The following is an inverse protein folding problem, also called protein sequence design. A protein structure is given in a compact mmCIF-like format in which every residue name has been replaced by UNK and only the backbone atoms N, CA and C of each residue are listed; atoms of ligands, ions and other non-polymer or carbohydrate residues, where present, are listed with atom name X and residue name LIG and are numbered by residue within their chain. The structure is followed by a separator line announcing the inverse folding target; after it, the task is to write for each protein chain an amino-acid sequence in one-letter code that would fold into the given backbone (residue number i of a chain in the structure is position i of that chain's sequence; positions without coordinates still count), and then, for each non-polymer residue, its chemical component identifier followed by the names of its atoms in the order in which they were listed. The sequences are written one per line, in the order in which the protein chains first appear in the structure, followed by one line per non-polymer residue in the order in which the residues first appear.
data_IF_723429238853
#
_entry.id   IF_723429238853
#
_cell.length_a   1.000
_cell.length_b   1.000
_cell.length_c   1.000
_cell.angle_alpha   90.00
_cell.angle_beta   90.00
_cell.angle_gamma   90.00
#
_symmetry.space_group_name_H-M   'P 1'
#
loop_
_entity.id
_entity.type
_entity.pdbx_description
1 polymer ?
#
# COMPACT_ATOMS: atom_id res chain seq x y z
N UNK A 1 17.07 9.07 4.70
CA UNK A 1 17.46 9.35 3.34
C UNK A 1 17.19 10.64 2.75
N UNK A 2 17.94 10.76 1.73
CA UNK A 2 17.50 11.64 1.11
C UNK A 2 17.40 11.04 -0.71
N UNK A 3 16.52 11.97 -1.08
CA UNK A 3 15.53 11.29 -2.51
C UNK A 3 14.83 12.57 -3.73
N UNK A 4 15.59 12.46 -4.19
CA UNK A 4 15.07 13.29 -5.41
C UNK A 4 13.51 13.07 -5.91
N UNK A 5 12.74 13.78 -5.77
CA UNK A 5 10.96 13.47 -6.33
C UNK A 5 10.89 13.80 -7.64
N UNK A 6 10.29 12.49 -7.65
CA UNK A 6 9.95 12.09 -9.04
C UNK A 6 8.46 12.52 -9.89
N UNK A 7 8.66 12.72 -10.93
CA UNK A 7 7.09 13.75 -11.57
C UNK A 7 5.83 12.59 -10.77
N UNK A 8 5.59 11.73 -10.83
CA UNK A 8 4.44 10.83 -10.36
C UNK A 8 4.46 11.34 -8.73
N UNK A 9 5.39 11.20 -8.60
CA UNK A 9 5.18 11.56 -7.40
C UNK A 9 5.33 13.34 -6.35
N UNK A 10 5.35 14.03 -7.46
CA UNK A 10 5.22 15.86 -7.19
C UNK A 10 3.89 15.86 -7.19
N UNK A 11 3.46 14.93 -8.14
CA UNK A 11 1.68 15.34 -8.41
C UNK A 11 0.62 14.72 -7.23
N UNK A 12 1.16 13.69 -6.39
CA UNK A 12 0.26 12.92 -5.37
C UNK A 12 0.54 13.76 -4.31
N UNK A 13 2.18 14.01 -4.17
CA UNK A 13 2.29 15.16 -3.16
C UNK A 13 1.44 16.79 -3.46
N UNK A 14 1.18 17.08 -4.73
CA UNK A 14 0.42 18.04 -4.78
C UNK A 14 -0.95 18.12 -4.64
N UNK A 15 -1.27 17.20 -4.92
CA UNK A 15 -3.05 16.43 -5.25
C UNK A 15 -3.17 16.78 -3.43
N UNK A 16 -2.29 15.97 -2.48
CA UNK A 16 -2.55 16.07 -1.27
C UNK A 16 -1.89 17.61 0.09
N UNK A 17 -1.09 18.04 -0.44
CA UNK A 17 -0.83 19.65 0.14
C UNK A 17 -1.58 20.06 0.76
N UNK A 18 -2.97 20.19 0.83
CA UNK A 18 -4.00 20.28 2.23
C UNK A 18 -4.28 19.51 3.40
N UNK A 19 -3.77 18.17 2.70
CA UNK A 19 -3.68 17.34 3.89
C UNK A 19 -2.93 17.66 4.80
N UNK A 20 -1.52 17.43 3.73
CA UNK A 20 -0.26 17.46 4.56
C UNK A 20 0.13 19.28 5.72
N UNK A 21 -0.56 20.26 4.71
CA UNK A 21 -0.30 21.57 5.29
C UNK A 21 -1.45 20.98 6.49
N UNK A 22 -2.23 20.46 7.49
CA UNK A 22 -2.70 20.64 7.89
C UNK A 22 -2.27 20.40 9.75
N UNK A 23 -0.37 19.73 9.60
CA UNK A 23 0.17 20.00 10.45
C UNK A 23 1.78 20.46 10.06
N UNK A 24 1.91 21.09 11.48
CA UNK A 24 3.68 21.84 11.15
C UNK A 24 4.20 21.06 10.67
N UNK A 25 4.16 19.98 11.19
CA UNK A 25 5.48 18.47 10.50
C UNK A 25 5.46 18.26 9.43
N UNK A 26 4.10 18.07 9.03
CA UNK A 26 4.10 17.93 7.71
C UNK A 26 3.83 18.75 6.43
N UNK A 27 3.44 19.88 6.87
CA UNK A 27 4.34 21.22 6.12
C UNK A 27 5.54 21.25 6.04
N UNK A 28 6.48 21.12 6.59
CA UNK A 28 7.93 20.87 6.81
C UNK A 28 8.46 19.99 5.98
N UNK A 29 7.68 19.13 5.88
CA UNK A 29 8.36 17.72 5.05
C UNK A 29 7.91 17.71 3.69
N UNK A 30 6.81 18.26 3.42
CA UNK A 30 6.50 18.22 1.78
C UNK A 30 6.07 19.59 1.11
N UNK A 31 6.43 20.81 1.63
CA UNK A 31 5.75 22.10 1.12
C UNK A 31 7.46 23.16 1.48
N UNK A 32 7.79 23.64 0.40
CA UNK A 32 8.60 24.86 0.08
C UNK A 32 8.20 25.92 0.41
N UNK A 33 8.23 27.16 1.46
CA UNK A 33 7.53 28.25 1.15
C UNK A 33 6.41 28.28 0.66
N UNK A 34 5.56 27.46 1.84
CA UNK A 34 4.39 27.26 0.94
C UNK A 34 3.63 26.57 -0.12
N UNK A 35 4.79 26.02 -1.29
CA UNK A 35 4.01 25.44 -2.16
C UNK A 35 4.91 23.86 -2.07
N UNK A 36 4.00 22.93 -2.45
CA UNK A 36 4.17 21.52 -2.52
C UNK A 36 5.61 21.51 -3.29
N UNK A 37 6.41 20.09 -2.99
CA UNK A 37 7.74 20.02 -3.38
C UNK A 37 7.54 19.71 -5.03
N UNK A 38 8.61 20.54 -5.50
CA UNK A 38 8.36 19.75 -7.17
C UNK A 38 9.11 18.88 -7.83
N UNK A 39 9.70 18.74 -8.95
CA UNK A 39 10.38 17.72 -9.13
C UNK A 39 11.70 18.20 -9.12
N UNK A 40 12.69 17.43 -9.06
CA UNK A 40 14.33 17.28 -8.16
C UNK A 40 14.14 17.80 -6.88
N UNK A 41 13.07 18.45 -6.10
CA UNK A 41 13.15 18.83 -4.52
C UNK A 41 13.79 17.49 -3.76
N UNK A 42 14.48 17.97 -2.74
CA UNK A 42 14.64 16.78 -2.12
C UNK A 42 13.95 16.64 -1.08
N UNK A 43 13.13 15.40 -0.64
CA UNK A 43 12.65 15.32 0.09
C UNK A 43 13.49 14.52 1.40
N UNK A 44 13.51 15.07 2.80
CA UNK A 44 14.43 14.50 3.82
C UNK A 44 13.99 15.09 4.89
N UNK A 45 13.73 13.33 5.70
CA UNK A 45 12.95 13.40 7.21
C UNK A 45 14.04 12.61 7.50
N UNK A 46 14.83 13.13 8.39
CA UNK A 46 15.61 12.95 9.55
C UNK A 46 15.46 12.32 10.80
N UNK A 47 13.93 12.76 11.37
CA UNK A 47 13.24 12.38 12.42
C UNK A 47 13.20 10.86 12.08
N UNK A 48 12.34 10.38 11.06
CA UNK A 48 12.05 9.02 10.19
C UNK A 48 13.07 8.36 10.52
N UNK A 49 14.35 8.47 9.94
CA UNK A 49 15.58 8.05 10.15
C UNK A 49 15.73 7.73 11.28
N UNK A 50 15.68 8.72 12.28
CA UNK A 50 16.31 7.80 13.58
C UNK A 50 15.63 7.32 14.62
N UNK A 51 14.00 7.35 14.33
CA UNK A 51 13.42 6.41 14.20
C UNK A 51 13.17 4.70 13.72
N UNK A 52 13.33 5.32 12.66
CA UNK A 52 14.01 3.71 11.95
C UNK A 52 15.47 2.81 12.41
N UNK A 53 16.33 3.60 12.85
CA UNK A 53 17.53 3.19 13.14
C UNK A 53 17.10 2.74 14.69
N UNK A 54 16.20 3.43 15.65
CA UNK A 54 15.92 2.78 17.07
C UNK A 54 15.71 1.51 17.11
N UNK A 55 14.24 1.56 16.05
CA UNK A 55 13.80 0.42 15.46
C UNK A 55 14.77 -0.88 14.99
N UNK A 56 15.27 -0.71 14.45
CA UNK A 56 16.28 -1.63 13.85
C UNK A 56 17.57 -2.12 15.22
N UNK A 57 17.63 -1.21 16.12
CA UNK A 57 18.20 -1.40 17.32
C UNK A 57 17.85 -2.30 18.27
N UNK A 58 16.67 -2.60 18.16
CA UNK A 58 15.35 -3.15 18.93
C UNK A 58 14.88 -2.52 19.80
N UNK A 59 15.03 -1.24 19.75
CA UNK A 59 14.39 -0.55 20.83
C UNK A 59 12.86 -0.34 20.12
N UNK A 60 11.91 -0.55 20.90
CA UNK A 60 10.36 -0.48 20.50
C UNK A 60 9.78 0.95 21.08
N UNK A 61 10.94 1.88 21.56
CA UNK A 61 10.17 3.07 22.34
C UNK A 61 10.27 4.41 21.37
N UNK A 62 10.27 4.33 19.98
CA UNK A 62 11.18 5.16 19.14
C UNK A 62 9.68 5.94 19.06
N UNK A 63 8.81 5.66 19.36
CA UNK A 63 7.72 6.78 19.87
C UNK A 63 6.61 6.05 21.01
N UNK A 64 6.05 6.43 21.94
CA UNK A 64 5.25 6.32 22.98
C UNK A 64 4.08 6.18 22.39
N UNK A 65 2.83 5.82 23.33
CA UNK A 65 1.37 5.48 22.82
C UNK A 65 0.79 7.21 23.28
N UNK A 66 1.44 7.91 24.12
CA UNK A 66 1.27 8.71 24.97
C UNK A 66 1.44 9.84 23.78
N UNK A 67 1.87 10.01 22.76
CA UNK A 67 2.52 10.56 22.00
C UNK A 67 1.02 10.57 20.38
N UNK A 68 0.71 9.88 20.39
CA UNK A 68 -0.43 8.90 19.71
C UNK A 68 -2.03 9.26 20.20
N UNK A 69 -2.06 10.36 21.27
CA UNK A 69 -3.58 11.42 21.65
C UNK A 69 -4.53 10.27 22.32
N UNK A 70 -3.99 9.23 22.49
CA UNK A 70 -4.79 7.88 23.20
C UNK A 70 -5.65 6.92 21.72
N UNK A 71 -5.07 7.57 20.99
CA UNK A 71 -6.03 6.96 19.55
C UNK A 71 -5.85 5.58 19.33
N UNK A 72 -4.02 5.08 19.83
CA UNK A 72 -2.99 3.55 20.31
C UNK A 72 -2.96 3.79 21.91
N UNK A 73 -2.75 3.01 22.47
CA UNK A 73 -2.52 2.17 23.35
C UNK A 73 -1.36 1.80 23.61
N UNK A 74 -0.62 1.46 24.98
CA UNK A 74 1.15 0.60 25.01
C UNK A 74 0.37 -0.12 24.62
N UNK A 75 -1.12 -0.93 25.23
CA UNK A 75 -1.50 -2.74 25.34
C UNK A 75 -1.68 -2.88 23.48
N UNK A 76 -2.36 -1.37 22.87
CA UNK A 76 -2.35 -1.69 21.40
C UNK A 76 -1.14 -2.58 20.98
N UNK A 77 -0.26 -1.71 21.25
CA UNK A 77 0.79 -2.09 20.54
C UNK A 77 1.73 -3.06 21.26
N UNK A 78 1.44 -3.39 22.32
CA UNK A 78 2.59 -4.62 22.42
C UNK A 78 1.72 -5.92 22.33
N UNK A 79 0.72 -5.83 22.14
CA UNK A 79 -0.66 -7.11 21.64
C UNK A 79 0.17 -7.10 20.35
N UNK A 80 0.30 -6.07 19.28
CA UNK A 80 0.24 -6.12 17.58
C UNK A 80 1.10 -7.49 17.19
N UNK A 81 0.90 -8.66 16.55
CA UNK A 81 1.54 -9.51 15.73
C UNK A 81 1.37 -9.15 14.71
N UNK A 82 2.71 -9.63 13.94
CA UNK A 82 2.09 -10.34 12.48
C UNK A 82 1.63 -11.51 12.60
N UNK A 83 0.79 -12.09 11.87
CA UNK A 83 0.25 -12.78 11.48
C UNK A 83 0.98 -13.81 10.09
N UNK A 84 1.02 -14.66 10.09
CA UNK A 84 1.96 -15.76 9.34
C UNK A 84 0.60 -16.58 9.04
N UNK A 85 0.09 -16.42 7.52
CA UNK A 85 -1.04 -17.15 7.20
C UNK A 85 -0.58 -17.93 6.16
N UNK A 86 -1.10 -19.21 5.88
CA UNK A 86 -1.26 -19.86 4.81
C UNK A 86 -1.38 -19.47 3.33
N UNK A 87 -0.30 -19.29 2.43
CA UNK A 87 -0.93 -18.56 0.87
C UNK A 87 -1.96 -19.68 0.16
N UNK A 88 -2.81 -19.28 -0.47
CA UNK A 88 -3.50 -19.46 -1.37
C UNK A 88 -2.77 -20.39 -2.47
N UNK A 89 -3.06 -21.34 -2.64
CA UNK A 89 -2.36 -22.05 -3.94
C UNK A 89 -2.98 -21.90 -5.35
N UNK A 90 -2.23 -21.97 -5.81
CA UNK A 90 -2.38 -21.50 -7.85
C UNK A 90 -2.13 -22.87 -8.78
N UNK A 91 -2.88 -23.84 -9.41
CA UNK A 91 -2.39 -24.23 -10.48
C UNK A 91 -2.40 -24.21 -11.34
N UNK A 92 -1.15 -23.44 -11.62
CA UNK A 92 -0.79 -22.55 -13.20
C UNK A 92 0.13 -24.31 -14.47
N UNK A 93 -0.80 -24.67 -15.04
CA UNK A 93 -0.21 -25.38 -15.86
C UNK A 93 0.85 -26.69 -15.75
N UNK A 94 0.39 -26.71 -14.31
CA UNK A 94 1.78 -27.99 -13.88
C UNK A 94 2.98 -27.58 -13.30
N UNK A 95 2.64 -26.09 -12.86
CA UNK A 95 3.87 -25.18 -12.04
C UNK A 95 3.38 -24.84 -11.30
N UNK A 96 3.36 -24.99 -9.68
CA UNK A 96 2.79 -24.44 -8.02
C UNK A 96 3.23 -22.99 -8.53
N UNK A 97 1.87 -22.51 -8.36
CA UNK A 97 2.28 -20.92 -7.67
C UNK A 97 1.09 -20.65 -6.41
N UNK A 98 1.57 -19.48 -5.75
CA UNK A 98 0.83 -18.82 -4.53
C UNK A 98 0.51 -17.61 -4.84
N UNK A 99 -0.48 -17.29 -3.81
CA UNK A 99 -0.70 -15.74 -4.01
C UNK A 99 -1.10 -15.58 -2.47
N UNK A 100 -1.37 -13.92 -1.89
CA UNK A 100 -1.73 -13.64 -0.79
C UNK A 100 -3.29 -14.39 -0.29
N UNK A 101 -3.60 -14.87 0.42
CA UNK A 101 -4.93 -15.73 1.12
C UNK A 101 -5.94 -14.34 1.94
N UNK A 102 -7.16 -14.59 1.89
CA UNK A 102 -8.36 -13.91 2.62
C UNK A 102 -7.15 -13.22 3.98
N UNK A 103 -7.56 -11.91 4.38
CA UNK A 103 -8.68 -11.24 4.14
C UNK A 103 -8.14 -10.15 2.93
N UNK A 104 -6.70 -10.63 2.59
CA UNK A 104 -6.33 -9.68 1.14
C UNK A 104 -7.33 -10.57 -0.12
N UNK A 105 -7.92 -9.40 -0.57
CA UNK A 105 -8.58 -9.81 -1.66
C UNK A 105 -7.92 -9.67 -3.27
N UNK A 106 -7.03 -9.08 -3.46
CA UNK A 106 -5.94 -8.90 -4.13
C UNK A 106 -5.84 -10.42 -4.74
N UNK A 107 -5.14 -11.01 -4.15
CA UNK A 107 -4.25 -12.77 -4.78
C UNK A 107 -6.14 -13.30 -4.90
N UNK A 108 -7.01 -13.71 -4.41
CA UNK A 108 -7.97 -13.99 -4.55
C UNK A 108 -8.58 -13.63 -6.26
N UNK A 109 -8.40 -11.83 -6.64
CA UNK A 109 -8.76 -11.64 -7.86
C UNK A 109 -7.58 -11.99 -8.91
N UNK A 110 -6.34 -12.19 -8.44
CA UNK A 110 -5.10 -12.80 -9.37
C UNK A 110 -5.48 -14.04 -9.78
N UNK A 111 -5.82 -15.01 -8.68
CA UNK A 111 -6.35 -16.29 -9.06
C UNK A 111 -7.25 -16.40 -10.03
N UNK A 112 -8.08 -16.08 -9.75
CA UNK A 112 -9.63 -16.19 -10.75
C UNK A 112 -9.21 -15.34 -12.36
N UNK A 113 -7.98 -14.26 -12.54
CA UNK A 113 -8.05 -13.64 -13.46
C UNK A 113 -7.06 -14.97 -14.15
N UNK A 114 -6.31 -15.38 -13.53
CA UNK A 114 -5.39 -16.48 -14.02
C UNK A 114 -5.99 -17.75 -14.30
N UNK A 115 -7.20 -18.05 -13.44
CA UNK A 115 -7.67 -19.36 -14.08
C UNK A 115 -8.39 -19.02 -15.24
N UNK A 116 -9.39 -17.92 -15.41
CA UNK A 116 -10.26 -17.73 -16.77
C UNK A 116 -8.86 -17.69 -17.75
N UNK A 117 -7.61 -17.15 -17.64
CA UNK A 117 -6.67 -16.86 -19.08
C UNK A 117 -6.52 -18.77 -19.26
N UNK A 118 -6.29 -19.23 -18.15
CA UNK A 118 -6.07 -20.77 -18.43
C UNK A 118 -7.16 -21.74 -18.97
N UNK A 119 -7.85 -21.11 -18.77
CA UNK A 119 -9.33 -21.89 -18.92
C UNK A 119 -9.42 -21.59 -20.83
N UNK A 120 -9.18 -20.91 -20.95
CA UNK A 120 -9.14 -19.96 -22.39
C UNK A 120 -8.59 -20.43 -22.87
N UNK A 121 -9.23 -21.28 -24.40
CA UNK A 121 -8.35 -21.81 -25.21
C UNK A 121 -7.87 -20.99 -26.29
N UNK A 122 -8.54 -19.98 -26.56
CA UNK A 122 -8.36 -18.93 -27.83
C UNK A 122 -7.10 -18.60 -28.16
N UNK A 123 -5.73 -19.23 -27.54
CA UNK A 123 -4.60 -19.16 -27.55
C UNK A 123 -3.59 -18.98 -26.40
N UNK A 124 -2.15 -19.18 -26.57
CA UNK A 124 -1.32 -18.73 -25.28
C UNK A 124 -0.90 -17.65 -25.47
N UNK A 125 -0.46 -17.22 -27.20
CA UNK A 125 -0.26 -15.76 -27.15
C UNK A 125 -0.76 -14.24 -26.72
N UNK A 126 -0.62 -13.59 -25.82
CA UNK A 126 -1.50 -12.53 -25.64
C UNK A 126 -1.17 -11.25 -26.78
N UNK A 127 -0.11 -11.24 -27.10
CA UNK A 127 -0.05 -9.91 -28.39
C UNK A 127 -0.62 -10.66 -29.56
N UNK A 128 -1.24 -11.72 -30.65
CA UNK A 128 -2.42 -11.71 -31.15
C UNK A 128 -4.07 -11.35 -30.58
N UNK A 129 -4.72 -11.04 -31.38
CA UNK A 129 -6.44 -10.57 -30.88
C UNK A 129 -7.01 -11.38 -30.18
N UNK A 130 -6.81 -13.06 -30.64
CA UNK A 130 -7.37 -13.47 -29.67
C UNK A 130 -7.01 -13.88 -27.88
N UNK A 131 -5.54 -13.87 -28.18
CA UNK A 131 -4.69 -13.79 -27.14
C UNK A 131 -5.09 -12.40 -25.59
N UNK A 132 -5.41 -11.26 -26.86
CA UNK A 132 -5.54 -10.25 -26.49
C UNK A 132 -7.16 -10.05 -25.61
N UNK A 133 -8.07 -10.66 -26.37
CA UNK A 133 -9.60 -10.38 -26.01
C UNK A 133 -9.90 -11.32 -24.75
N UNK A 134 -8.89 -12.89 -24.83
CA UNK A 134 -8.84 -13.70 -23.48
C UNK A 134 -8.37 -12.95 -22.20
N UNK A 135 -7.20 -12.05 -22.63
CA UNK A 135 -6.74 -11.28 -21.28
C UNK A 135 -8.06 -10.27 -20.86
N UNK A 136 -8.56 -10.08 -21.97
CA UNK A 136 -9.30 -8.54 -21.47
C UNK A 136 -10.67 -9.46 -20.79
N UNK A 137 -11.41 -10.28 -21.63
CA UNK A 137 -11.95 -11.04 -20.71
C UNK A 137 -11.86 -11.41 -19.13
N UNK A 138 -10.76 -12.16 -19.11
CA UNK A 138 -10.43 -11.98 -17.82
C UNK A 138 -10.02 -10.82 -16.50
N UNK A 139 -10.13 -10.14 -17.38
CA UNK A 139 -10.00 -8.56 -16.53
C UNK A 139 -11.33 -8.07 -16.71
N UNK A 140 -11.78 -8.20 -17.28
CA UNK A 140 -13.46 -7.91 -17.06
C UNK A 140 -14.31 -9.02 -15.78
N UNK A 141 -13.77 -10.16 -15.97
CA UNK A 141 -14.54 -10.86 -14.70
C UNK A 141 -13.68 -10.47 -13.38
N UNK A 142 -12.64 -10.21 -13.42
CA UNK A 142 -11.75 -9.43 -11.93
C UNK A 142 -12.52 -8.13 -11.66
N UNK A 143 -12.79 -7.19 -12.61
CA UNK A 143 -13.17 -6.22 -12.07
C UNK A 143 -14.98 -6.55 -11.70
N UNK A 144 -15.34 -7.09 -12.40
CA UNK A 144 -16.92 -8.09 -11.26
C UNK A 144 -16.74 -8.39 -10.20
N UNK A 145 -15.69 -9.28 -10.27
CA UNK A 145 -15.64 -10.45 -9.18
C UNK A 145 -15.29 -9.12 -8.01
N UNK A 146 -14.08 -8.03 -8.13
CA UNK A 146 -13.95 -6.51 -7.25
C UNK A 146 -14.92 -5.95 -6.70
N UNK A 147 -16.09 -5.75 -7.81
CA UNK A 147 -17.26 -4.99 -7.63
C UNK A 147 -17.93 -5.71 -6.19
N UNK A 148 -18.24 -6.78 -6.65
CA UNK A 148 -18.65 -7.72 -5.18
C UNK A 148 -17.97 -7.66 -3.91
N UNK A 149 -16.76 -7.54 -3.80
CA UNK A 149 -16.02 -7.72 -2.57
C UNK A 149 -15.06 -6.40 -2.01
N UNK A 150 -15.12 -5.44 -2.95
CA UNK A 150 -14.75 -4.22 -2.15
C UNK A 150 -15.23 -3.01 -3.02
N UNK A 151 -15.28 -1.79 -2.38
CA UNK A 151 -15.50 -0.67 -2.88
C UNK A 151 -13.74 -0.12 -3.31
N UNK A 152 -13.66 1.06 -3.48
CA UNK A 152 -12.71 1.40 -4.32
C UNK A 152 -11.54 2.13 -3.96
N UNK A 153 -10.16 1.02 -3.69
CA UNK A 153 -9.61 1.35 -2.84
C UNK A 153 -8.50 1.43 -3.72
N UNK A 154 -8.11 2.91 -3.24
CA UNK A 154 -6.83 3.90 -3.76
C UNK A 154 -5.16 4.10 -3.40
N UNK A 155 -4.54 4.24 -4.46
CA UNK A 155 -2.95 3.99 -3.75
C UNK A 155 -2.66 3.51 -3.16
N UNK A 156 -2.09 2.36 -3.43
CA UNK A 156 -1.24 1.39 -2.77
C UNK A 156 0.57 1.43 -3.28
N UNK A 157 1.55 1.35 -2.50
CA UNK A 157 2.72 0.88 -3.14
C UNK A 157 3.21 -0.47 -2.81
N UNK A 158 3.77 -1.36 -4.22
CA UNK A 158 4.16 -2.37 -4.10
C UNK A 158 5.69 -2.56 -4.47
N UNK A 159 6.45 -3.58 -3.85
CA UNK A 159 8.01 -4.13 -3.93
C UNK A 159 7.66 -5.35 -4.30
N UNK A 160 8.21 -5.53 -5.22
CA UNK A 160 9.02 -6.74 -5.68
C UNK A 160 10.49 -7.25 -5.62
N UNK A 161 11.00 -8.02 -4.94
CA UNK A 161 12.72 -8.50 -5.18
C UNK A 161 12.93 -9.89 -5.75
N UNK A 162 13.72 -10.19 -6.46
CA UNK A 162 14.46 -11.45 -6.58
C UNK A 162 16.32 -11.42 -6.12
N UNK A 163 16.66 -12.22 -6.09
CA UNK A 163 18.28 -12.40 -6.02
C UNK A 163 18.72 -13.47 -6.22
N UNK A 164 19.71 -13.37 -6.17
CA UNK A 164 20.74 -14.25 -7.40
C UNK A 164 20.68 -15.71 -6.93
N UNK A 165 20.12 -16.55 -6.37
CA UNK A 165 19.70 -17.62 -5.96
C UNK A 165 17.96 -17.69 -6.36
N UNK A 166 17.09 -16.69 -6.82
CA UNK A 166 15.85 -16.99 -7.32
C UNK A 166 14.96 -17.16 -6.10
N UNK A 167 15.75 -16.74 -5.33
CA UNK A 167 14.25 -16.39 -3.84
C UNK A 167 13.95 -15.08 -4.08
N UNK A 168 12.41 -14.78 -4.18
CA UNK A 168 11.68 -14.06 -4.23
C UNK A 168 10.48 -13.53 -3.10
N UNK A 169 11.13 -12.15 -2.75
CA UNK A 169 10.23 -11.25 -2.08
C UNK A 169 8.79 -9.79 -2.07
N UNK A 170 7.94 -10.36 -1.92
CA UNK A 170 6.82 -9.37 -2.42
C UNK A 170 6.34 -8.71 -1.31
N UNK A 171 6.13 -7.24 -1.17
CA UNK A 171 5.54 -6.54 -0.37
C UNK A 171 4.79 -5.61 -0.67
N UNK A 172 2.88 -5.54 -0.37
CA UNK A 172 2.22 -4.39 -0.99
C UNK A 172 1.96 -3.82 0.72
N UNK A 173 2.63 -2.36 0.74
CA UNK A 173 2.00 -1.34 2.23
C UNK A 173 1.14 -0.33 1.51
N UNK A 174 0.41 0.13 2.63
CA UNK A 174 0.06 1.72 2.43
C UNK A 174 -0.38 2.32 3.44
N UNK A 175 -0.81 3.71 3.35
CA UNK A 175 -1.51 4.26 4.26
C UNK A 175 -2.48 5.15 3.98
N UNK A 176 -3.45 5.07 2.94
CA UNK A 176 -4.24 5.12 2.32
C UNK A 176 -4.22 6.62 1.83
N UNK A 177 -4.54 7.52 1.67
CA UNK A 177 -4.38 8.78 1.90
C UNK A 177 -3.16 9.48 2.41
N UNK A 178 -3.26 8.61 3.84
CA UNK A 178 -2.98 9.66 4.65
C UNK A 178 -3.47 10.55 5.65
N UNK A 179 -3.30 10.22 6.91
CA UNK A 179 -4.85 11.51 7.53
C UNK A 179 -4.10 12.36 7.87
N UNK A 180 -2.94 12.83 7.13
CA UNK A 180 -2.52 14.35 7.47
C UNK A 180 -2.15 14.56 9.22
N UNK A 181 -2.05 13.82 10.35
CA UNK A 181 -1.99 13.21 11.65
C UNK A 181 -0.09 12.88 11.61
N UNK A 182 0.55 13.23 12.23
CA UNK A 182 2.08 12.98 12.57
C UNK A 182 2.06 12.75 14.26
N UNK A 183 2.80 11.50 13.84
CA UNK A 183 3.48 11.14 15.42
C UNK A 183 4.65 12.22 15.70
N UNK A 184 4.16 12.58 16.79
CA UNK A 184 5.19 14.24 17.20
C UNK A 184 6.76 13.78 17.33
N UNK A 185 7.24 14.25 16.79
CA UNK A 185 8.77 13.84 16.91
C UNK A 185 9.49 13.10 16.51
N UNK A 186 8.38 12.07 15.72
CA UNK A 186 8.88 11.21 14.40
C UNK A 186 8.58 11.27 13.15
N UNK A 187 8.55 12.44 12.48
CA UNK A 187 7.88 12.42 11.36
C UNK A 187 7.26 11.50 10.39
N UNK A 188 6.51 10.52 11.23
CA UNK A 188 6.02 9.24 10.55
C UNK A 188 4.43 9.69 10.59
N UNK A 189 3.71 9.80 9.10
CA UNK A 189 2.18 10.13 9.21
C UNK A 189 1.47 9.30 9.58
N UNK A 190 0.56 9.23 10.16
CA UNK A 190 -0.60 8.20 10.35
C UNK A 190 -1.05 7.78 9.29
N UNK A 191 -1.59 6.70 8.89
CA UNK A 191 -2.48 6.16 8.08
C UNK A 191 -3.87 7.00 8.36
N UNK A 192 -5.29 6.67 7.52
CA UNK A 192 -6.08 7.20 7.02
C UNK A 192 -7.30 6.26 7.17
N UNK A 193 -6.92 4.67 7.19
CA UNK A 193 -7.45 3.00 7.08
C UNK A 193 -8.48 3.82 7.13
N UNK A 194 -9.12 4.05 8.99
CA UNK A 194 -10.17 3.67 9.23
C UNK A 194 -11.29 4.50 8.80
N UNK A 195 -10.68 5.55 7.75
CA UNK A 195 -11.45 6.71 7.05
C UNK A 195 -12.40 6.34 5.37
N UNK A 196 -11.64 5.09 5.15
CA UNK A 196 -11.57 4.74 4.06
C UNK A 196 -12.85 4.05 3.69
N UNK A 197 -13.42 4.96 2.78
CA UNK A 197 -14.94 4.84 2.17
C UNK A 197 -15.30 3.08 1.77
N UNK A 198 -14.02 1.99 1.64
CA UNK A 198 -14.14 0.84 1.62
C UNK A 198 -15.36 0.17 2.94
N UNK A 199 -14.58 0.58 4.44
CA UNK A 199 -15.03 0.07 5.49
C UNK A 199 -15.90 0.79 5.64
N UNK A 200 -16.65 2.06 5.25
CA UNK A 200 -18.17 1.98 5.15
C UNK A 200 -18.81 2.82 4.23
N UNK A 201 -19.00 1.18 3.35
CA UNK A 201 -19.93 1.69 2.39
C UNK A 201 -21.40 1.98 2.40
N UNK A 202 -22.17 1.94 3.57
CA UNK A 202 -23.43 2.80 3.56
C UNK A 202 -23.20 4.37 4.15
N UNK A 203 -21.51 4.93 4.21
CA UNK A 203 -21.39 6.11 4.56
C UNK A 203 -21.00 6.28 6.15
N UNK A 204 -20.40 7.19 6.75
CA UNK A 204 -20.21 7.46 7.95
C UNK A 204 -21.44 7.99 8.98
N UNK A 205 -21.65 6.89 9.47
CA UNK A 205 -22.56 7.28 10.77
C UNK A 205 -22.21 8.52 11.65
N UNK A 206 -22.63 9.95 11.40
CA UNK A 206 -22.83 10.99 12.10
C UNK A 206 -22.78 10.83 14.09
#
# INVERSE_FOLDING_TARGET
GLGQSAAPMVRVVSLLAPVMARSSTGAALYLRDGRPLGVNDHFHNPRQAAVLAEIAAGDRNGFSADELGGAVTSADLDDYRVEARTPLSLNLTGEGGWTNPAPAFGGRLVALGLQRLLADRRGSDRRVPDGAVALADAMVAQAEARSRLVGAAQGTTHLSVIDGWCNEASMTASNGSGSGEFIPGTGIQLNNMMGEEDLHPAGFEA
#
